data_IF_382720155596
#
_entry.id   IF_382720155596
#
_cell.length_a   1.000
_cell.length_b   1.000
_cell.length_c   1.000
_cell.angle_alpha   90.00
_cell.angle_beta   90.00
_cell.angle_gamma   90.00
#
_symmetry.space_group_name_H-M   'P 1'
#
loop_
_entity.id
_entity.type
_entity.pdbx_description
1 polymer ?
#
# COMPACT_ATOMS: atom_id res chain seq x y z
N UNK A 1 -11.95 -9.60 -6.37
CA UNK A 1 -12.17 -10.95 -6.13
C UNK A 1 -13.52 -11.52 -6.51
N UNK A 2 -13.47 -13.25 -6.92
CA UNK A 2 -14.62 -13.58 -7.13
C UNK A 2 -15.38 -13.87 -5.84
N UNK A 3 -16.83 -13.51 -5.44
CA UNK A 3 -17.19 -14.27 -4.18
C UNK A 3 -17.87 -15.20 -5.01
N UNK A 4 -18.31 -16.36 -4.71
CA UNK A 4 -19.53 -17.29 -5.35
C UNK A 4 -20.51 -16.82 -6.09
N UNK A 5 -20.98 -17.99 -7.01
CA UNK A 5 -22.09 -17.86 -8.15
C UNK A 5 -22.09 -16.20 -9.45
N UNK A 6 -20.41 -16.49 -9.45
CA UNK A 6 -20.43 -15.32 -10.62
C UNK A 6 -20.72 -13.62 -10.73
N UNK A 7 -21.20 -13.83 -9.28
CA UNK A 7 -21.00 -12.13 -9.01
C UNK A 7 -19.76 -11.42 -9.25
N UNK A 8 -19.95 -10.08 -9.75
CA UNK A 8 -18.91 -8.95 -9.82
C UNK A 8 -18.78 -8.47 -8.77
N UNK A 9 -17.89 -8.44 -7.57
CA UNK A 9 -18.04 -7.24 -6.75
C UNK A 9 -16.92 -6.34 -6.82
N UNK A 10 -17.03 -5.32 -7.33
CA UNK A 10 -16.16 -3.66 -6.84
C UNK A 10 -15.69 -3.64 -5.60
N UNK A 11 -14.62 -3.78 -5.16
CA UNK A 11 -13.99 -3.80 -3.69
C UNK A 11 -13.46 -2.35 -4.05
N UNK A 12 -13.48 -1.36 -3.17
CA UNK A 12 -12.67 -0.32 -3.02
C UNK A 12 -11.23 -0.69 -2.75
N UNK A 13 -10.19 -1.03 -3.60
CA UNK A 13 -9.38 -1.08 -3.82
C UNK A 13 -8.05 -0.35 -2.53
N UNK A 14 -8.41 -1.05 -1.55
CA UNK A 14 -6.93 -0.46 -0.68
C UNK A 14 -5.66 -1.20 -1.35
N UNK A 15 -4.83 0.17 -1.18
CA UNK A 15 -3.22 -0.24 -1.75
C UNK A 15 -2.51 -0.71 -1.12
N UNK A 16 -2.37 -1.55 0.00
CA UNK A 16 -0.98 -1.78 0.86
C UNK A 16 -0.52 -2.65 0.49
N UNK A 17 -0.04 -2.75 -0.84
CA UNK A 17 1.11 -2.95 -1.56
C UNK A 17 2.53 -1.63 -1.19
N UNK A 18 2.05 -0.51 -1.25
CA UNK A 18 3.14 0.48 -1.14
C UNK A 18 3.88 0.25 0.28
N UNK A 19 5.57 0.28 -0.26
CA UNK A 19 6.19 0.63 0.59
C UNK A 19 6.15 1.63 1.50
N UNK A 20 6.48 2.21 2.77
CA UNK A 20 6.72 3.47 3.09
C UNK A 20 7.78 4.58 2.40
N UNK A 21 8.80 3.84 1.47
CA UNK A 21 9.17 4.75 0.90
C UNK A 21 8.50 5.39 -0.38
N UNK A 22 7.31 4.88 -0.97
CA UNK A 22 6.46 5.16 -2.12
C UNK A 22 5.19 6.02 -1.63
N UNK A 23 5.44 5.96 -0.77
CA UNK A 23 4.12 6.67 -0.04
C UNK A 23 4.49 8.06 0.43
N UNK A 24 6.03 8.12 1.17
CA UNK A 24 6.80 9.13 1.03
C UNK A 24 6.85 10.04 -0.29
N UNK A 25 6.96 9.37 -1.37
CA UNK A 25 7.23 10.06 -2.20
C UNK A 25 5.85 10.23 -3.49
N UNK A 26 5.21 10.00 -2.78
CA UNK A 26 3.55 10.32 -3.26
C UNK A 26 3.38 11.16 -2.63
N UNK A 27 3.28 11.90 -0.82
CA UNK A 27 2.94 12.66 -0.75
C UNK A 27 3.82 14.04 -0.75
N UNK A 28 5.19 14.03 -1.09
CA UNK A 28 6.26 14.83 -1.37
C UNK A 28 5.84 15.32 -2.88
N UNK A 29 5.45 14.65 -3.40
CA UNK A 29 4.94 15.37 -5.11
C UNK A 29 3.58 15.74 -4.74
N UNK A 30 2.53 15.73 -4.08
CA UNK A 30 1.38 16.07 -3.62
C UNK A 30 1.27 17.37 -2.30
N UNK A 31 2.42 17.42 -2.34
CA UNK A 31 2.41 18.74 -1.09
C UNK A 31 1.68 19.70 -1.18
N UNK A 32 1.59 20.74 -2.55
CA UNK A 32 0.90 21.77 -2.69
C UNK A 32 -0.79 21.24 -2.65
N UNK A 33 -1.09 20.57 -3.25
CA UNK A 33 -2.62 20.02 -3.28
C UNK A 33 -3.26 19.70 -1.87
N UNK A 34 -1.99 18.95 -0.99
CA UNK A 34 -2.23 18.18 0.36
C UNK A 34 -2.48 19.56 1.75
N UNK A 35 -1.88 20.28 1.32
CA UNK A 35 -1.84 21.70 2.42
C UNK A 35 -3.15 22.19 1.82
N UNK A 36 -3.40 22.74 0.46
CA UNK A 36 -3.95 23.38 0.18
C UNK A 36 -5.42 22.97 0.24
N UNK A 37 -5.91 21.51 0.50
CA UNK A 37 -6.75 20.79 0.45
C UNK A 37 -7.12 20.53 2.06
N UNK A 38 -6.06 21.14 2.98
CA UNK A 38 -6.13 21.03 4.34
C UNK A 38 -6.01 19.46 4.97
N UNK A 39 -5.22 18.75 4.26
CA UNK A 39 -4.70 16.93 4.75
C UNK A 39 -3.74 17.60 5.71
N UNK A 40 -2.35 18.84 5.49
CA UNK A 40 -1.67 19.17 6.76
C UNK A 40 -1.98 20.34 6.72
N UNK A 41 -1.34 20.72 7.99
CA UNK A 41 -1.70 22.23 8.48
C UNK A 41 -0.79 23.04 8.11
N UNK A 42 0.30 22.39 7.45
CA UNK A 42 1.43 23.37 6.51
C UNK A 42 2.53 22.23 6.01
N UNK A 43 3.19 22.84 5.42
CA UNK A 43 4.50 21.92 4.73
C UNK A 43 5.61 21.72 5.74
N UNK A 44 5.26 21.74 7.16
CA UNK A 44 6.73 21.18 8.15
C UNK A 44 6.06 20.35 8.55
N UNK A 45 4.61 20.10 8.84
CA UNK A 45 3.60 19.17 9.45
C UNK A 45 3.68 17.74 8.47
N UNK A 46 3.57 18.43 6.69
CA UNK A 46 3.80 17.26 6.06
C UNK A 46 5.31 16.55 6.02
N UNK A 47 6.78 17.35 6.20
CA UNK A 47 7.37 17.23 6.41
C UNK A 47 8.04 16.06 7.58
N UNK A 48 7.41 16.19 8.14
CA UNK A 48 7.54 15.64 9.47
C UNK A 48 6.75 14.31 9.70
N UNK A 49 5.36 13.81 8.81
CA UNK A 49 4.83 13.09 8.74
C UNK A 49 5.95 12.24 7.66
N UNK A 50 6.42 12.82 6.46
CA UNK A 50 7.20 11.90 5.53
C UNK A 50 8.27 11.43 6.07
N UNK A 51 8.97 12.27 7.14
CA UNK A 51 10.26 11.84 7.74
C UNK A 51 9.91 10.52 8.65
N UNK A 52 8.65 10.69 9.55
CA UNK A 52 8.01 9.25 10.37
C UNK A 52 7.89 8.33 9.34
N UNK A 53 7.18 8.61 7.62
CA UNK A 53 7.53 7.06 6.66
C UNK A 53 8.62 6.50 6.31
N UNK A 54 9.66 7.54 6.08
CA UNK A 54 11.32 7.01 5.87
C UNK A 54 11.80 6.31 7.26
N UNK A 55 11.42 7.04 8.14
CA UNK A 55 11.63 6.35 9.69
C UNK A 55 11.27 4.87 9.53
N UNK A 56 9.78 4.48 9.62
CA UNK A 56 9.71 3.57 9.54
C UNK A 56 9.53 2.62 8.07
N UNK A 57 10.49 2.82 7.25
CA UNK A 57 10.93 1.96 6.13
C UNK A 57 12.53 1.70 6.52
N UNK A 58 12.65 2.25 7.29
CA UNK A 58 14.05 1.73 7.45
C UNK A 58 14.21 1.05 9.26
N UNK A 59 13.00 1.68 9.88
CA UNK A 59 12.71 0.38 11.13
C UNK A 59 11.14 0.00 10.97
N UNK A 60 10.73 -0.46 10.40
CA UNK A 60 9.75 -1.33 10.02
C UNK A 60 9.00 -0.98 11.73
N UNK A 61 9.90 -1.93 13.03
CA UNK A 61 9.67 -2.54 14.35
C UNK A 61 9.50 -1.31 15.42
N UNK A 62 9.35 -0.38 14.39
CA UNK A 62 9.50 1.18 15.56
C UNK A 62 7.78 1.61 16.24
N UNK A 63 7.67 0.93 17.47
CA UNK A 63 6.57 1.19 17.96
C UNK A 63 5.64 2.48 18.29
N UNK A 64 6.77 3.17 18.99
CA UNK A 64 6.44 4.54 18.94
C UNK A 64 5.47 5.31 17.39
N UNK A 65 6.65 4.66 16.11
CA UNK A 65 5.88 5.75 15.13
C UNK A 65 4.93 4.74 14.58
N UNK A 66 4.70 3.61 14.31
CA UNK A 66 3.54 2.89 14.14
C UNK A 66 2.33 3.31 15.24
N UNK A 67 2.19 3.41 16.13
CA UNK A 67 1.02 4.12 16.84
C UNK A 67 0.49 5.11 16.52
N UNK A 68 1.85 6.11 16.79
CA UNK A 68 1.66 7.42 16.21
C UNK A 68 0.85 7.80 14.71
N UNK A 69 1.31 6.90 14.22
CA UNK A 69 0.70 7.02 12.46
C UNK A 69 -0.13 5.91 11.96
N UNK A 70 -0.75 5.29 13.05
CA UNK A 70 -2.08 4.25 13.34
C UNK A 70 -1.53 3.26 11.90
N UNK A 71 -0.10 2.35 12.14
CA UNK A 71 -0.13 1.75 10.34
C UNK A 71 -0.34 0.30 11.69
N UNK A 72 -0.86 -0.48 10.70
CA UNK A 72 -1.00 -2.08 10.95
C UNK A 72 -0.10 -2.95 10.56
N UNK A 73 0.08 -4.04 10.91
CA UNK A 73 0.65 -5.32 10.22
C UNK A 73 0.91 -5.60 8.36
N UNK A 74 -0.22 -4.96 8.17
CA UNK A 74 -0.71 -5.34 6.96
C UNK A 74 0.01 -4.44 6.15
N UNK A 75 0.35 -3.08 6.32
CA UNK A 75 1.27 -2.31 5.94
C UNK A 75 2.71 -2.32 6.39
N UNK A 76 2.85 -2.63 7.82
CA UNK A 76 4.06 -2.79 7.91
C UNK A 76 4.91 -4.27 6.92
N UNK A 77 4.22 -5.75 7.39
CA UNK A 77 4.94 -6.67 6.78
C UNK A 77 4.50 -6.87 4.84
N UNK A 78 5.97 -7.21 4.71
CA UNK A 78 5.67 -7.17 2.90
C UNK A 78 5.34 -8.24 2.36
N UNK A 79 5.08 -9.26 3.22
CA UNK A 79 4.39 -10.26 2.68
C UNK A 79 2.94 -10.20 2.76
N UNK A 80 2.37 -9.73 3.59
CA UNK A 80 1.15 -9.09 4.01
C UNK A 80 0.86 -8.28 2.50
N UNK A 81 1.41 -7.26 2.45
CA UNK A 81 1.75 -6.22 1.08
C UNK A 81 1.42 -6.94 -0.01
N UNK A 82 2.14 -8.01 -0.15
CA UNK A 82 2.42 -8.44 -1.71
C UNK A 82 1.68 -10.09 -2.03
N UNK A 83 0.77 -10.38 -0.30
CA UNK A 83 0.40 -11.96 -0.56
C UNK A 83 -1.01 -11.40 -1.65
N UNK A 84 -2.08 -10.61 -1.59
CA UNK A 84 -2.85 -11.01 -2.90
C UNK A 84 -2.46 -11.12 -4.24
N UNK A 85 -1.11 -10.40 -4.79
CA UNK A 85 -1.04 -9.98 -6.15
C UNK A 85 0.27 -11.58 -6.40
N UNK A 86 0.76 -12.12 -5.44
CA UNK A 86 1.43 -13.29 -4.94
C UNK A 86 0.44 -14.21 -5.59
N UNK A 87 -0.56 -14.66 -4.38
CA UNK A 87 -1.80 -15.20 -4.70
C UNK A 87 -2.39 -15.28 -6.19
N UNK A 88 -3.01 -14.08 -6.77
CA UNK A 88 -3.26 -13.75 -8.12
C UNK A 88 -2.57 -14.17 -9.13
N UNK A 89 -1.00 -14.07 -9.41
CA UNK A 89 -0.21 -14.81 -10.29
C UNK A 89 -0.43 -16.10 -9.83
N UNK A 90 -0.19 -16.64 -9.30
CA UNK A 90 0.07 -18.30 -8.50
C UNK A 90 -1.06 -18.96 -9.14
N UNK A 91 -2.59 -18.48 -8.82
CA UNK A 91 -3.88 -18.70 -8.86
C UNK A 91 -4.35 -18.59 -10.49
N UNK A 92 -4.23 -17.76 -10.83
CA UNK A 92 -4.49 -17.22 -12.35
C UNK A 92 -3.66 -16.93 -13.18
N UNK A 93 -2.54 -16.30 -12.99
CA UNK A 93 -2.14 -15.95 -14.04
C UNK A 93 -1.43 -17.04 -14.55
N UNK A 94 -0.13 -17.81 -13.77
CA UNK A 94 0.72 -18.64 -14.54
C UNK A 94 -0.72 -19.94 -15.36
N UNK A 95 -1.86 -20.38 -14.19
CA UNK A 95 -2.84 -21.95 -14.62
C UNK A 95 -3.25 -21.71 -15.75
N UNK A 96 -3.82 -20.10 -16.54
CA UNK A 96 -4.02 -19.32 -17.81
C UNK A 96 -3.03 -19.64 -18.70
N UNK A 97 -1.98 -18.98 -18.33
CA UNK A 97 -0.75 -18.77 -19.38
C UNK A 97 -0.77 -20.67 -19.95
N UNK A 98 -0.36 -21.43 -18.63
CA UNK A 98 0.01 -22.85 -19.27
C UNK A 98 -0.89 -23.36 -20.02
N UNK A 99 -2.83 -23.44 -19.62
CA UNK A 99 -3.50 -23.45 -21.09
C UNK A 99 -3.59 -23.10 -22.56
N UNK A 100 -3.28 -21.63 -22.22
CA UNK A 100 -3.19 -21.37 -23.46
C UNK A 100 -1.77 -21.95 -24.27
N UNK A 101 -0.72 -21.82 -23.83
CA UNK A 101 0.62 -22.47 -24.67
C UNK A 101 0.68 -23.97 -24.72
N UNK A 102 -0.73 -24.87 -24.54
CA UNK A 102 -0.66 -26.30 -25.09
C UNK A 102 -1.57 -25.88 -26.42
N UNK A 103 -1.84 -25.08 -27.01
CA UNK A 103 -2.86 -24.83 -28.23
C UNK A 103 -1.56 -24.87 -29.63
#
# INVERSE_FOLDING_TARGET
>A
MPLGNGAVAWGVQYHPEYPFREMAAIFRRLRPSLVAEGFFMDEEAESAFIDDLEALERDPTNRPLIWRNGVDGAVISKDLRTREIRNWVNHQVIPTRAKRGRG
#
